data_IF_136217852537
#
_entry.id   IF_136217852537
#
_cell.length_a   1.000
_cell.length_b   1.000
_cell.length_c   1.000
_cell.angle_alpha   90.00
_cell.angle_beta   90.00
_cell.angle_gamma   90.00
#
_symmetry.space_group_name_H-M   'P 1'
#
loop_
_entity.id
_entity.type
_entity.pdbx_description
1 polymer ?
#
# COMPACT_ATOMS: atom_id res chain seq x y z
N UNK A 1 -25.04 3.11 -18.27
CA UNK A 1 -24.28 2.23 -17.66
C UNK A 1 -22.88 2.69 -17.08
N UNK A 2 -22.89 2.03 -15.82
CA UNK A 2 -21.48 2.03 -15.19
C UNK A 2 -20.58 1.45 -15.60
N UNK A 3 -19.50 1.58 -15.85
CA UNK A 3 -18.35 1.22 -16.92
C UNK A 3 -17.84 0.54 -15.92
N UNK A 4 -16.94 -0.86 -16.83
CA UNK A 4 -16.21 -1.66 -15.88
C UNK A 4 -15.29 -1.16 -14.58
N UNK A 5 -14.90 -0.17 -15.61
CA UNK A 5 -13.24 0.96 -14.78
C UNK A 5 -14.06 1.59 -13.71
N UNK A 6 -15.63 1.77 -13.55
CA UNK A 6 -16.28 2.76 -12.32
C UNK A 6 -16.29 1.82 -11.55
N UNK A 7 -16.47 0.85 -11.13
CA UNK A 7 -16.47 -0.28 -10.82
C UNK A 7 -15.27 -0.38 -9.87
N UNK A 8 -13.97 -1.50 -10.85
CA UNK A 8 -12.89 -1.04 -10.58
C UNK A 8 -12.39 -0.31 -9.62
N UNK A 9 -13.08 1.10 -9.82
CA UNK A 9 -12.26 2.04 -8.79
C UNK A 9 -12.82 1.97 -7.35
N UNK A 10 -14.35 2.22 -7.62
CA UNK A 10 -14.94 1.53 -6.25
C UNK A 10 -14.58 0.72 -5.79
N UNK A 11 -14.45 -0.20 -5.91
CA UNK A 11 -14.02 -1.59 -4.46
C UNK A 11 -12.65 -1.34 -4.55
N UNK A 12 -11.95 -0.77 -5.23
CA UNK A 12 -10.17 -0.15 -4.92
C UNK A 12 -9.95 1.13 -3.58
N UNK A 13 -11.10 1.95 -3.89
CA UNK A 13 -11.34 2.65 -3.09
C UNK A 13 -11.85 1.99 -1.77
N UNK A 14 -12.81 1.33 -1.66
CA UNK A 14 -13.50 0.46 -0.53
C UNK A 14 -12.34 -0.37 0.41
N UNK A 15 -11.59 -1.63 -0.56
CA UNK A 15 -10.57 -2.07 -0.30
C UNK A 15 -9.20 -1.24 0.54
N UNK A 16 -9.30 -0.38 0.02
CA UNK A 16 -8.17 0.71 0.30
C UNK A 16 -8.18 2.13 0.54
N UNK A 17 -9.36 1.67 1.86
CA UNK A 17 -9.26 3.11 2.35
C UNK A 17 -8.24 4.22 2.69
N UNK A 18 -7.97 5.00 2.45
CA UNK A 18 -7.17 6.32 2.75
C UNK A 18 -7.47 7.37 3.82
N UNK A 19 -6.34 7.50 4.94
CA UNK A 19 -6.48 8.41 5.68
C UNK A 19 -5.83 9.58 4.76
N UNK A 20 -6.26 10.86 5.58
CA UNK A 20 -5.80 12.15 5.56
C UNK A 20 -4.55 12.00 6.06
N UNK A 21 -3.40 12.98 5.32
CA UNK A 21 -2.99 13.61 6.16
C UNK A 21 -2.33 14.53 6.55
N UNK A 22 -2.17 14.61 7.99
CA UNK A 22 -1.74 15.57 9.05
C UNK A 22 -0.42 15.82 9.73
N UNK A 23 0.18 15.88 8.51
CA UNK A 23 1.97 16.07 8.57
C UNK A 23 2.08 17.55 7.66
N UNK A 24 3.29 18.23 8.34
CA UNK A 24 4.22 19.00 7.67
C UNK A 24 3.64 18.82 5.37
N UNK A 25 3.12 19.86 5.53
CA UNK A 25 2.97 19.93 3.52
C UNK A 25 3.83 20.10 2.90
N UNK A 26 4.36 18.94 2.18
CA UNK A 26 5.35 19.08 1.21
C UNK A 26 4.49 18.38 0.14
N UNK A 27 4.85 18.25 -1.28
CA UNK A 27 4.41 17.60 -2.13
C UNK A 27 5.51 16.00 -2.42
N UNK A 28 6.47 15.93 -1.91
CA UNK A 28 7.31 14.73 -1.75
C UNK A 28 6.59 13.80 -0.31
N UNK A 29 6.58 14.51 0.81
CA UNK A 29 5.71 14.29 1.77
C UNK A 29 4.12 13.68 1.41
N UNK A 30 3.10 14.27 0.78
CA UNK A 30 1.89 13.92 0.61
C UNK A 30 2.45 12.41 -0.38
N UNK A 31 3.15 12.83 -1.41
CA UNK A 31 3.34 11.43 -2.31
C UNK A 31 3.65 10.29 -1.31
N UNK A 32 4.91 10.50 -0.83
CA UNK A 32 5.24 9.37 -0.03
C UNK A 32 3.99 8.89 1.26
N UNK A 33 3.40 9.92 1.58
CA UNK A 33 2.47 9.34 2.59
C UNK A 33 1.62 7.68 1.83
N UNK A 34 1.24 8.58 0.38
CA UNK A 34 0.36 7.37 -0.57
C UNK A 34 0.70 6.38 -0.27
N UNK A 35 2.27 6.05 -0.99
CA UNK A 35 3.24 5.37 -0.74
C UNK A 35 3.11 4.52 0.11
N UNK A 36 3.22 4.95 1.27
CA UNK A 36 3.07 4.63 2.59
C UNK A 36 1.96 3.89 3.24
N UNK A 37 0.79 4.48 2.90
CA UNK A 37 -0.27 3.94 2.62
C UNK A 37 -1.51 2.84 2.38
N UNK A 38 -0.46 2.48 0.83
CA UNK A 38 -0.36 1.31 0.51
C UNK A 38 0.11 0.11 0.51
N UNK A 39 1.53 0.77 0.86
CA UNK A 39 2.58 -0.16 1.93
C UNK A 39 1.89 -0.48 2.70
N UNK A 40 1.20 0.06 3.70
CA UNK A 40 0.87 -0.60 5.00
C UNK A 40 -0.52 -1.70 4.52
N UNK A 41 -1.14 -1.24 3.89
CA UNK A 41 -2.63 -1.51 3.54
C UNK A 41 -2.29 -3.47 2.96
N UNK A 42 -1.44 -3.43 1.98
CA UNK A 42 -1.04 -4.31 1.24
C UNK A 42 0.15 -5.79 2.26
N UNK A 43 0.83 -4.78 3.14
CA UNK A 43 1.15 -6.01 4.58
C UNK A 43 0.44 -6.25 5.28
N UNK A 44 -0.77 -5.47 5.64
CA UNK A 44 -1.74 -5.95 6.60
C UNK A 44 -2.76 -7.30 5.78
N UNK A 45 -3.15 -7.44 4.51
CA UNK A 45 -3.51 -8.13 3.96
C UNK A 45 -2.55 -9.75 3.72
N UNK A 46 -1.82 -9.48 3.54
CA UNK A 46 -0.51 -10.22 3.33
C UNK A 46 -0.77 -11.22 4.64
N UNK A 47 -0.65 -10.27 5.92
CA UNK A 47 -0.57 -10.89 7.38
C UNK A 47 -1.82 -11.49 7.31
N UNK A 48 -2.94 -11.11 7.16
CA UNK A 48 -4.23 -11.81 7.51
C UNK A 48 -4.41 -13.10 6.53
N UNK A 49 -4.15 -12.89 4.99
CA UNK A 49 -3.86 -13.92 4.33
C UNK A 49 -3.31 -15.28 4.74
N UNK A 50 -1.65 -15.05 5.80
CA UNK A 50 -1.12 -15.85 6.28
C UNK A 50 -1.56 -16.44 7.13
N UNK A 51 -2.42 -15.52 8.11
CA UNK A 51 -2.95 -15.83 9.49
C UNK A 51 -4.07 -16.50 9.64
N UNK A 52 -4.88 -16.70 8.33
CA UNK A 52 -6.34 -17.41 7.91
C UNK A 52 -5.81 -18.89 7.10
N UNK A 53 -4.51 -19.14 7.05
CA UNK A 53 -3.59 -19.92 6.66
C UNK A 53 -3.99 -19.79 5.29
N UNK A 54 -4.37 -19.03 4.44
CA UNK A 54 -4.23 -19.31 2.37
C UNK A 54 -2.81 -19.03 2.59
N UNK A 55 -1.71 -18.14 2.30
CA UNK A 55 -0.49 -18.62 2.22
C UNK A 55 0.98 -18.92 3.39
N UNK A 56 1.58 -19.64 2.94
CA UNK A 56 2.61 -20.02 3.51
C UNK A 56 3.56 -18.57 4.59
N UNK A 57 3.59 -18.74 5.71
CA UNK A 57 4.92 -17.93 6.49
C UNK A 57 5.88 -17.40 5.73
N UNK A 58 6.63 -18.34 4.60
CA UNK A 58 8.11 -17.82 3.71
C UNK A 58 7.02 -16.84 2.33
N UNK A 59 6.22 -17.40 2.33
CA UNK A 59 5.57 -16.59 0.80
C UNK A 59 5.26 -14.85 1.13
N UNK A 60 4.69 -14.92 2.27
CA UNK A 60 4.03 -13.78 2.98
C UNK A 60 5.60 -13.31 3.10
N UNK A 61 6.33 -13.84 4.47
CA UNK A 61 7.67 -13.31 4.22
C UNK A 61 8.45 -11.95 3.09
N UNK A 62 8.63 -13.00 1.73
CA UNK A 62 8.95 -13.02 0.73
C UNK A 62 8.04 -11.93 -0.17
N UNK A 63 7.00 -11.65 -0.07
CA UNK A 63 6.25 -10.94 -0.14
C UNK A 63 6.15 -9.15 0.69
N UNK A 64 6.36 -9.16 1.77
CA UNK A 64 6.50 -7.99 2.20
C UNK A 64 7.76 -7.81 1.89
N UNK A 65 8.57 -8.29 1.95
CA UNK A 65 10.56 -8.27 1.71
C UNK A 65 10.17 -7.40 -0.19
N UNK A 66 9.26 -7.83 -0.75
CA UNK A 66 9.36 -7.11 -2.02
C UNK A 66 8.96 -5.68 -1.53
N UNK A 67 7.24 -5.55 -1.18
CA UNK A 67 6.85 -4.47 -1.15
C UNK A 67 7.87 -3.48 -0.29
N UNK A 68 8.57 -3.82 0.81
CA UNK A 68 9.56 -3.15 1.59
C UNK A 68 10.59 -2.87 0.61
N UNK A 69 11.42 -3.44 -0.66
CA UNK A 69 11.99 -2.62 -1.44
C UNK A 69 11.48 -1.53 -2.28
N UNK A 70 10.33 -1.90 -2.70
CA UNK A 70 9.35 -0.51 -3.62
C UNK A 70 9.10 0.78 -2.71
N UNK A 71 9.04 0.55 -1.22
CA UNK A 71 8.81 1.65 -0.61
C UNK A 71 9.79 2.45 -0.32
N UNK A 72 11.25 1.88 -0.01
CA UNK A 72 12.65 2.33 -0.18
C UNK A 72 12.83 2.71 -1.50
N UNK A 73 12.55 2.36 -2.67
CA UNK A 73 12.79 3.07 -3.87
C UNK A 73 12.10 4.21 -3.83
N UNK A 74 10.81 4.27 -3.81
CA UNK A 74 9.68 5.13 -3.46
C UNK A 74 10.43 6.53 -2.78
N UNK A 75 10.97 6.16 -1.15
CA UNK A 75 11.60 7.07 -0.63
C UNK A 75 12.55 7.94 -1.32
N UNK A 76 13.33 7.46 -1.89
CA UNK A 76 14.94 7.47 -2.91
C UNK A 76 14.58 8.17 -3.77
N UNK A 77 13.53 8.29 -4.87
CA UNK A 77 12.97 8.88 -5.77
C UNK A 77 12.35 9.96 -5.56
N UNK A 78 11.80 9.99 -4.09
CA UNK A 78 11.14 11.54 -3.75
C UNK A 78 12.62 12.08 -2.86
N UNK A 79 13.83 11.86 -2.81
CA UNK A 79 14.53 12.66 -2.19
C UNK A 79 14.14 12.95 -0.42
N UNK A 80 13.75 12.39 0.18
CA UNK A 80 13.21 12.14 1.59
C UNK A 80 13.93 11.35 2.45
N UNK A 81 14.84 12.29 3.12
CA UNK A 81 15.87 11.95 4.58
C UNK A 81 15.49 11.18 5.26
#
# INVERSE_FOLDING_TARGET
MRQESDLLSEICDFLYPRSSYYGQFKPEYLVFNANLQEFAQRVNYICNLQTSGKIPPQEAYQEIRSLWKQLKQAKKQLEIE
#
